data_IF_310521475982
#
_entry.id   IF_310521475982
#
_cell.length_a   1.000
_cell.length_b   1.000
_cell.length_c   1.000
_cell.angle_alpha   90.00
_cell.angle_beta   90.00
_cell.angle_gamma   90.00
#
_symmetry.space_group_name_H-M   'P 1'
#
loop_
_entity.id
_entity.type
_entity.pdbx_description
1 polymer ?
#
# COMPACT_ATOMS: atom_id res chain seq x y z
N UNK A 1 -6.54 18.28 -12.54
CA UNK A 1 -5.20 18.01 -11.27
C UNK A 1 -5.72 19.56 -10.98
N UNK A 2 -5.09 19.26 -9.28
CA UNK A 2 -4.83 20.83 -8.53
C UNK A 2 -3.50 20.60 -8.66
N UNK A 3 -3.12 22.28 -9.30
CA UNK A 3 -1.82 22.97 -9.41
C UNK A 3 -1.16 23.85 -8.24
N UNK A 4 -2.33 24.03 -7.99
CA UNK A 4 -2.02 25.06 -6.99
C UNK A 4 -2.74 25.24 -5.46
N UNK A 5 -2.69 26.48 -4.50
CA UNK A 5 -3.60 26.21 -3.42
C UNK A 5 -3.12 27.91 -2.78
N UNK A 6 -4.51 29.14 -2.88
CA UNK A 6 -4.39 29.69 -2.54
C UNK A 6 -4.48 29.72 -1.06
N UNK A 7 -3.12 30.23 -0.05
CA UNK A 7 -3.41 30.56 1.33
C UNK A 7 -2.71 31.90 1.88
N UNK A 8 -3.71 32.28 2.49
CA UNK A 8 -3.58 34.24 2.70
C UNK A 8 -3.38 33.98 4.25
N UNK A 9 -3.23 35.40 5.04
CA UNK A 9 -3.65 35.64 6.44
C UNK A 9 -4.46 34.97 7.13
N UNK A 10 -5.37 34.26 6.28
CA UNK A 10 -6.75 33.55 7.07
C UNK A 10 -6.62 32.35 6.58
N UNK A 11 -5.90 31.48 6.45
CA UNK A 11 -5.89 30.36 6.01
C UNK A 11 -5.88 30.10 4.43
N UNK A 12 -6.67 28.70 4.42
CA UNK A 12 -6.92 28.74 2.77
C UNK A 12 -7.99 29.65 2.23
N UNK A 13 -7.59 30.38 0.88
CA UNK A 13 -8.80 30.83 0.27
C UNK A 13 -8.74 30.28 -1.04
N UNK A 14 -8.40 29.38 -1.73
CA UNK A 14 -8.51 28.94 -2.85
C UNK A 14 -7.74 27.89 -2.98
N UNK A 15 -8.35 27.18 -4.34
CA UNK A 15 -7.59 26.04 -4.92
C UNK A 15 -7.67 26.27 -6.26
N UNK A 16 -6.47 25.60 -7.40
CA UNK A 16 -6.47 26.54 -8.49
C UNK A 16 -6.18 24.83 -8.69
N UNK A 17 -7.08 24.97 -10.27
CA UNK A 17 -7.59 22.84 -11.12
C UNK A 17 -6.97 24.00 -12.16
N UNK A 18 -6.12 22.64 -12.68
CA UNK A 18 -5.51 22.57 -14.29
C UNK A 18 -6.52 21.39 -15.04
N UNK A 19 -7.20 21.76 -15.84
CA UNK A 19 -7.67 20.60 -16.77
C UNK A 19 -6.53 21.18 -18.10
N UNK A 20 -7.69 20.32 -19.20
CA UNK A 20 -6.52 19.95 -20.39
C UNK A 20 -6.12 21.14 -21.29
N UNK A 21 -7.41 22.11 -21.20
CA UNK A 21 -7.36 23.18 -21.86
C UNK A 21 -7.70 24.79 -21.15
N UNK A 22 -8.19 24.44 -19.49
CA UNK A 22 -8.50 25.60 -18.78
C UNK A 22 -7.75 25.30 -17.45
N UNK A 23 -7.87 26.70 -16.75
CA UNK A 23 -7.51 26.63 -15.54
C UNK A 23 -8.50 27.53 -15.08
N UNK A 24 -8.68 27.06 -13.69
CA UNK A 24 -10.00 27.25 -12.62
C UNK A 24 -9.74 27.67 -11.13
N UNK A 25 -9.91 29.00 -10.88
CA UNK A 25 -10.08 28.92 -9.22
C UNK A 25 -11.37 28.72 -8.62
N UNK A 26 -11.44 27.63 -7.83
CA UNK A 26 -12.21 27.24 -6.83
C UNK A 26 -12.18 28.49 -5.42
N UNK A 27 -12.29 29.14 -5.15
CA UNK A 27 -12.94 29.50 -3.15
C UNK A 27 -13.22 28.85 -2.61
N UNK A 28 -12.90 28.51 -1.97
CA UNK A 28 -12.90 27.52 -0.90
C UNK A 28 -12.04 28.03 0.43
N UNK A 29 -13.04 27.50 2.24
CA UNK A 29 -12.19 28.05 3.22
C UNK A 29 -11.55 26.85 3.74
N UNK A 30 -11.42 25.45 3.08
CA UNK A 30 -11.32 24.30 3.62
C UNK A 30 -10.88 23.32 2.35
N UNK A 31 -9.69 22.69 2.91
CA UNK A 31 -9.10 22.28 1.55
C UNK A 31 -8.30 20.64 2.11
N UNK A 32 -9.12 19.52 1.90
CA UNK A 32 -8.94 18.46 2.31
C UNK A 32 -7.25 17.42 1.21
N UNK A 33 -6.40 17.08 2.18
CA UNK A 33 -5.57 16.63 1.22
C UNK A 33 -6.04 14.96 1.55
N UNK A 34 -5.97 14.42 0.42
CA UNK A 34 -6.54 12.83 0.47
C UNK A 34 -6.12 12.21 -0.55
N UNK A 35 -4.80 12.17 -1.13
CA UNK A 35 -3.94 12.38 -2.02
C UNK A 35 -3.24 10.81 -2.35
N UNK A 36 -3.45 9.76 -1.28
CA UNK A 36 -2.92 8.97 -1.32
C UNK A 36 -1.25 8.41 -1.35
N UNK A 37 -1.07 7.75 -2.50
CA UNK A 37 0.60 8.26 -2.46
C UNK A 37 1.21 9.31 -3.21
N UNK A 38 0.53 10.28 -3.27
CA UNK A 38 0.64 11.54 -3.96
C UNK A 38 0.79 12.55 -2.70
N UNK A 39 0.42 11.91 -1.54
CA UNK A 39 0.38 12.48 -0.02
C UNK A 39 1.48 13.68 0.00
N UNK A 40 2.85 13.64 -0.28
CA UNK A 40 3.79 14.33 -0.03
C UNK A 40 4.21 15.81 -1.04
N UNK A 41 3.72 15.31 -2.27
CA UNK A 41 3.13 16.02 -3.52
C UNK A 41 2.38 17.20 -3.39
N UNK A 42 0.93 16.55 -2.71
CA UNK A 42 -0.43 17.57 -2.37
C UNK A 42 0.16 18.31 -1.22
N UNK A 43 1.14 17.68 -0.37
CA UNK A 43 1.18 18.47 0.67
C UNK A 43 2.17 19.76 0.80
N UNK A 44 3.23 19.75 -0.59
CA UNK A 44 4.47 20.87 -0.86
C UNK A 44 3.31 21.95 -1.44
N UNK A 45 1.44 21.64 -2.14
CA UNK A 45 1.38 22.97 -2.45
C UNK A 45 0.64 23.67 -1.00
N UNK A 46 1.03 23.57 0.40
CA UNK A 46 1.09 24.04 1.11
C UNK A 46 1.83 24.29 2.09
N UNK A 47 3.29 24.47 1.33
CA UNK A 47 4.33 23.86 2.05
C UNK A 47 4.27 23.32 3.00
N UNK A 48 3.87 21.71 3.47
CA UNK A 48 3.50 20.95 4.30
C UNK A 48 4.85 19.58 3.79
N UNK A 49 5.44 19.02 4.79
CA UNK A 49 6.12 17.75 4.64
C UNK A 49 4.96 16.89 5.45
N UNK A 50 5.02 15.65 4.44
CA UNK A 50 4.43 14.51 5.85
C UNK A 50 5.23 13.37 5.85
N UNK A 51 5.11 12.92 6.80
CA UNK A 51 6.48 11.67 7.16
C UNK A 51 5.81 10.37 6.70
N UNK A 52 5.88 10.64 5.35
CA UNK A 52 5.25 9.12 4.93
C UNK A 52 5.80 8.83 3.90
N UNK A 53 6.02 7.34 3.01
CA UNK A 53 6.78 6.81 2.33
C UNK A 53 5.51 6.17 1.57
N UNK A 54 6.00 5.34 0.57
CA UNK A 54 5.32 4.98 -0.74
C UNK A 54 6.31 2.90 -0.28
N UNK A 55 5.24 1.99 -0.35
CA UNK A 55 5.80 0.48 -0.90
C UNK A 55 4.63 -0.01 -1.77
N UNK A 56 5.48 -0.71 -2.78
CA UNK A 56 4.74 -0.98 -3.96
C UNK A 56 4.22 -2.68 -3.50
N UNK A 57 3.37 -2.31 -3.80
CA UNK A 57 2.24 -4.04 -2.87
C UNK A 57 1.80 -4.51 -4.74
N UNK A 58 2.30 -5.70 -4.98
CA UNK A 58 2.41 -6.45 -6.16
C UNK A 58 0.86 -7.68 -5.87
N UNK A 59 0.19 -7.58 -6.70
CA UNK A 59 -1.08 -9.18 -6.87
C UNK A 59 -0.31 -10.04 -8.73
N UNK A 60 -0.82 -11.15 -8.06
CA UNK A 60 -0.86 -11.52 -9.28
C UNK A 60 -2.12 -12.22 -9.37
N UNK A 61 -2.96 -12.32 -11.05
CA UNK A 61 -4.50 -13.16 -10.59
C UNK A 61 -3.96 -14.51 -11.69
N UNK A 62 -4.52 -16.04 -11.44
CA UNK A 62 -3.88 -16.82 -12.50
C UNK A 62 -5.28 -17.55 -12.17
N UNK A 63 -5.09 -18.65 -13.25
CA UNK A 63 -6.84 -19.55 -13.37
C UNK A 63 -6.24 -20.86 -12.84
N UNK A 64 -6.77 -21.36 -12.06
CA UNK A 64 -6.86 -22.81 -11.28
C UNK A 64 -7.67 -24.20 -12.19
N UNK A 65 -7.54 -24.34 -13.24
CA UNK A 65 -8.13 -25.37 -13.84
C UNK A 65 -8.33 -26.77 -13.43
N UNK A 66 -7.57 -26.65 -13.09
CA UNK A 66 -6.88 -28.30 -11.88
C UNK A 66 -7.71 -28.54 -10.60
N UNK A 67 -8.49 -27.11 -9.93
CA UNK A 67 -9.09 -27.27 -9.29
C UNK A 67 -7.73 -27.75 -7.47
N UNK A 68 -7.17 -27.14 -7.51
CA UNK A 68 -5.92 -27.63 -6.74
C UNK A 68 -6.44 -26.81 -5.30
N UNK A 69 -6.40 -25.46 -5.43
CA UNK A 69 -7.13 -24.64 -4.77
C UNK A 69 -8.88 -24.89 -4.46
N UNK A 70 -9.33 -25.46 -3.73
CA UNK A 70 -10.55 -25.43 -3.35
C UNK A 70 -11.56 -23.92 -3.32
N UNK A 71 -12.90 -23.74 -3.89
CA UNK A 71 -13.40 -22.44 -4.09
C UNK A 71 -13.67 -22.09 -2.65
N UNK A 72 -13.56 -23.07 -1.53
CA UNK A 72 -14.75 -21.94 -0.53
C UNK A 72 -13.49 -22.10 0.70
N UNK A 73 -12.06 -22.04 0.52
CA UNK A 73 -11.01 -21.93 1.28
C UNK A 73 -11.00 -20.42 1.79
N UNK A 74 -11.22 -20.07 3.09
CA UNK A 74 -10.86 -18.67 3.39
C UNK A 74 -9.13 -17.68 2.66
N UNK A 75 -9.33 -16.52 3.07
CA UNK A 75 -7.87 -16.05 2.91
C UNK A 75 -6.80 -16.85 3.43
N UNK A 76 -5.91 -17.03 2.84
CA UNK A 76 -5.06 -18.08 3.48
C UNK A 76 -3.30 -17.11 3.24
N UNK A 77 -2.92 -17.18 4.90
CA UNK A 77 -1.50 -16.28 4.75
C UNK A 77 -0.46 -17.34 5.19
N UNK A 78 0.60 -17.26 4.74
CA UNK A 78 2.01 -18.09 5.11
C UNK A 78 2.36 -17.27 5.80
N UNK A 79 3.05 -17.62 7.27
CA UNK A 79 3.05 -17.05 8.33
C UNK A 79 4.98 -16.66 8.68
N UNK A 80 5.98 -17.77 7.80
CA UNK A 80 7.25 -18.31 7.80
C UNK A 80 7.80 -17.59 6.93
N UNK A 81 9.06 -17.02 7.39
CA UNK A 81 9.70 -17.19 6.19
C UNK A 81 10.26 -18.42 5.17
N UNK A 82 10.33 -18.35 4.00
CA UNK A 82 10.47 -19.43 3.24
C UNK A 82 11.99 -19.68 2.22
N UNK A 83 12.03 -20.46 1.83
CA UNK A 83 12.72 -20.72 0.46
C UNK A 83 11.95 -21.37 -0.35
N UNK A 84 12.12 -20.87 -2.08
CA UNK A 84 11.38 -21.04 -2.90
C UNK A 84 11.76 -22.53 -3.37
N UNK A 85 10.61 -23.15 -3.96
CA UNK A 85 10.76 -24.59 -4.31
C UNK A 85 11.28 -24.87 -5.51
N UNK A 86 12.72 -25.09 -5.99
CA UNK A 86 13.16 -25.08 -7.06
C UNK A 86 14.11 -26.23 -7.38
N UNK A 87 13.50 -26.79 -8.72
CA UNK A 87 14.70 -28.27 -8.64
C UNK A 87 15.97 -28.38 -8.74
N UNK A 88 16.85 -29.13 -8.74
CA UNK A 88 17.96 -28.79 -8.76
C UNK A 88 18.86 -28.44 -9.99
N UNK A 89 18.43 -28.48 -11.38
CA UNK A 89 18.61 -28.34 -12.43
C UNK A 89 18.56 -26.48 -12.44
N UNK A 90 17.02 -25.99 -11.77
CA UNK A 90 17.03 -24.68 -11.49
C UNK A 90 17.98 -23.98 -10.67
N UNK A 91 18.39 -24.77 -9.67
CA UNK A 91 19.39 -24.29 -8.73
C UNK A 91 20.69 -24.02 -9.42
N UNK A 92 21.32 -24.86 -10.22
CA UNK A 92 21.98 -24.87 -10.86
C UNK A 92 22.60 -23.62 -11.76
N UNK A 93 21.17 -23.45 -11.98
CA UNK A 93 21.15 -22.11 -13.39
C UNK A 93 21.33 -21.00 -12.51
N UNK A 94 20.29 -21.02 -11.75
CA UNK A 94 20.14 -19.60 -10.70
C UNK A 94 21.41 -19.63 -10.16
N UNK A 95 22.11 -20.38 -9.48
CA UNK A 95 23.89 -19.97 -8.76
C UNK A 95 24.66 -19.61 -9.42
N UNK A 96 24.57 -19.93 -10.69
CA UNK A 96 25.43 -19.73 -11.78
C UNK A 96 25.46 -18.31 -12.16
N UNK A 97 24.38 -17.18 -11.79
CA UNK A 97 24.65 -16.19 -12.09
C UNK A 97 24.23 -14.99 -10.99
N UNK A 98 25.37 -13.54 -10.68
CA UNK A 98 24.74 -13.10 -9.54
C UNK A 98 23.66 -12.32 -9.80
N UNK A 99 22.83 -12.38 -10.83
CA UNK A 99 21.60 -11.82 -11.22
C UNK A 99 20.40 -12.52 -10.31
N UNK A 100 20.73 -13.75 -10.37
CA UNK A 100 19.45 -14.53 -10.07
C UNK A 100 19.55 -15.00 -8.62
N UNK A 101 20.79 -15.42 -8.26
CA UNK A 101 21.17 -16.41 -6.81
C UNK A 101 20.55 -15.73 -6.06
N UNK A 102 20.24 -14.50 -5.80
CA UNK A 102 19.05 -14.53 -4.43
C UNK A 102 17.64 -14.95 -4.35
N UNK A 103 17.49 -15.41 -5.86
CA UNK A 103 16.09 -16.50 -5.81
C UNK A 103 16.22 -17.75 -4.96
N UNK A 104 17.42 -17.73 -4.44
CA UNK A 104 18.08 -19.06 -3.82
C UNK A 104 17.87 -18.94 -1.99
N UNK A 105 17.92 -17.45 -1.51
CA UNK A 105 17.67 -16.56 0.08
C UNK A 105 16.69 -17.31 0.47
N UNK A 106 16.18 -17.10 1.95
CA UNK A 106 15.24 -17.19 2.36
C UNK A 106 14.00 -15.65 2.05
N UNK A 107 12.92 -16.21 1.42
CA UNK A 107 11.90 -14.85 1.49
C UNK A 107 11.21 -14.49 2.85
N UNK A 108 11.02 -13.14 2.86
CA UNK A 108 10.14 -13.13 4.26
C UNK A 108 8.66 -13.52 4.37
N UNK A 109 8.02 -14.28 5.23
CA UNK A 109 6.74 -15.04 5.61
C UNK A 109 5.81 -13.55 4.74
N UNK A 110 4.66 -13.87 4.59
CA UNK A 110 3.30 -13.11 4.02
C UNK A 110 2.81 -13.25 2.93
N UNK A 111 2.99 -14.45 2.00
CA UNK A 111 2.60 -14.89 0.60
C UNK A 111 1.68 -14.71 1.21
N UNK A 112 0.49 -14.85 0.46
CA UNK A 112 -1.16 -15.24 0.56
C UNK A 112 -1.99 -14.94 -0.44
N UNK A 113 -3.01 -15.88 -0.36
CA UNK A 113 -3.93 -16.10 -1.85
C UNK A 113 -5.67 -16.19 -1.15
N UNK A 114 -6.48 -15.94 -2.18
CA UNK A 114 -7.74 -16.58 -1.79
C UNK A 114 -8.41 -16.64 -3.45
N UNK A 115 -9.12 -17.38 -3.51
CA UNK A 115 -10.40 -17.44 -4.64
C UNK A 115 -10.71 -16.26 -4.99
N UNK A 116 -11.28 -15.41 -6.11
CA UNK A 116 -11.44 -14.66 -6.45
C UNK A 116 -12.68 -14.92 -7.59
N UNK A 117 -13.77 -14.20 -7.55
CA UNK A 117 -15.39 -14.30 -8.05
C UNK A 117 -16.18 -15.34 -8.01
N UNK A 118 -17.43 -15.68 -9.01
CA UNK A 118 -18.11 -16.51 -8.13
C UNK A 118 -17.95 -17.99 -8.38
N UNK A 119 -19.14 -19.04 -7.74
CA UNK A 119 -18.81 -20.38 -7.82
C UNK A 119 -18.20 -20.92 -9.23
N UNK A 120 -18.41 -20.40 -10.33
CA UNK A 120 -17.75 -20.92 -11.60
C UNK A 120 -16.25 -20.42 -11.89
N UNK A 121 -15.68 -19.45 -11.09
CA UNK A 121 -14.55 -19.01 -10.92
C UNK A 121 -13.17 -19.58 -11.04
N UNK A 122 -12.57 -19.59 -11.72
CA UNK A 122 -11.10 -20.44 -11.54
C UNK A 122 -10.15 -19.66 -11.46
N UNK A 123 -10.00 -18.64 -10.83
CA UNK A 123 -9.60 -17.44 -10.88
C UNK A 123 -8.89 -17.06 -8.99
N UNK A 124 -7.53 -17.21 -8.57
CA UNK A 124 -6.71 -17.21 -7.47
C UNK A 124 -5.88 -15.71 -7.99
N UNK A 125 -6.53 -15.02 -6.77
CA UNK A 125 -5.53 -13.95 -6.46
C UNK A 125 -4.82 -14.16 -5.40
N UNK A 126 -3.51 -14.02 -5.79
CA UNK A 126 -2.22 -14.03 -4.81
C UNK A 126 -1.47 -13.02 -5.05
N UNK A 127 -0.72 -12.57 -3.69
CA UNK A 127 -0.44 -11.36 -3.29
C UNK A 127 1.27 -11.97 -2.21
N UNK A 128 2.00 -11.00 -2.69
CA UNK A 128 3.32 -11.43 -2.05
C UNK A 128 4.00 -10.01 -1.96
N UNK A 129 4.15 -8.99 -0.80
CA UNK A 129 5.17 -8.02 -0.61
C UNK A 129 6.80 -8.54 -0.08
N UNK A 130 7.73 -9.23 -0.85
CA UNK A 130 8.88 -9.55 -0.20
C UNK A 130 10.14 -8.98 -0.32
N UNK A 131 9.63 -7.77 -1.25
CA UNK A 131 11.05 -6.59 -1.62
C UNK A 131 10.19 -5.06 -1.08
N UNK A 132 10.18 -5.20 0.52
CA UNK A 132 9.59 -3.93 0.86
C UNK A 132 10.66 -2.76 1.35
N UNK A 133 9.89 -1.93 -0.08
CA UNK A 133 12.07 -0.61 -0.30
C UNK A 133 10.61 0.42 -0.21
N UNK A 134 11.16 2.01 0.18
CA UNK A 134 10.29 2.79 -0.19
C UNK A 134 10.70 3.45 -1.00
N UNK A 135 9.55 4.20 -2.21
CA UNK A 135 9.96 4.13 -3.29
C UNK A 135 9.11 5.77 -3.79
N UNK A 136 9.24 6.43 -5.13
CA UNK A 136 8.41 7.14 -5.20
C UNK A 136 7.69 5.86 -6.43
N UNK A 137 6.86 6.98 -6.21
CA UNK A 137 5.16 6.19 -7.06
C UNK A 137 5.25 6.65 -8.73
N UNK A 138 5.21 5.55 -9.66
CA UNK A 138 5.29 5.69 -10.91
C UNK A 138 3.73 5.30 -11.64
N UNK A 139 3.83 5.66 -12.38
CA UNK A 139 2.33 4.88 -13.38
C UNK A 139 2.46 5.05 -14.77
N UNK A 140 2.19 3.69 -15.05
CA UNK A 140 1.72 2.62 -14.18
C UNK A 140 2.98 1.94 -13.35
N UNK A 141 2.61 1.02 -12.38
CA UNK A 141 3.48 0.61 -11.61
C UNK A 141 4.63 -0.18 -12.51
N UNK A 142 5.74 -0.57 -11.90
CA UNK A 142 6.68 -1.79 -12.42
C UNK A 142 7.20 -2.21 -11.69
N UNK A 143 7.04 -3.49 -12.26
CA UNK A 143 7.10 -4.86 -11.26
C UNK A 143 8.08 -5.57 -11.34
N UNK A 144 9.29 -6.47 -10.55
CA UNK A 144 10.09 -7.29 -11.31
C UNK A 144 9.83 -8.41 -12.42
N UNK A 145 10.30 -8.20 -13.34
CA UNK A 145 9.76 -9.64 -14.65
C UNK A 145 9.83 -10.81 -13.78
N UNK A 146 10.46 -11.18 -12.55
CA UNK A 146 10.16 -12.48 -11.74
C UNK A 146 9.14 -12.29 -10.99
N UNK A 147 8.67 -11.59 -10.80
CA UNK A 147 7.42 -11.02 -9.30
C UNK A 147 6.51 -12.16 -9.74
N UNK A 148 5.91 -12.16 -10.78
CA UNK A 148 4.73 -13.58 -11.30
C UNK A 148 5.25 -14.80 -10.75
N UNK A 149 6.59 -15.51 -10.92
CA UNK A 149 6.83 -16.63 -10.88
C UNK A 149 7.10 -16.49 -9.09
N UNK A 150 7.93 -15.85 -8.82
CA UNK A 150 8.43 -15.50 -7.53
C UNK A 150 7.26 -15.99 -6.12
N UNK A 151 5.58 -15.42 -6.72
CA UNK A 151 4.42 -15.65 -6.03
C UNK A 151 3.96 -16.81 -6.04
N UNK A 152 3.96 -17.39 -7.49
CA UNK A 152 3.43 -19.01 -7.81
C UNK A 152 4.38 -19.87 -7.09
N UNK A 153 5.80 -19.59 -6.81
CA UNK A 153 6.31 -20.63 -5.83
C UNK A 153 6.83 -20.70 -4.34
N UNK A 154 5.97 -19.60 -3.94
CA UNK A 154 6.02 -19.01 -2.62
C UNK A 154 4.55 -19.80 -1.93
N UNK A 155 3.27 -19.60 -3.32
CA UNK A 155 2.19 -20.74 -3.46
C UNK A 155 2.53 -21.82 -3.27
N UNK A 156 3.64 -22.55 -4.00
CA UNK A 156 3.68 -23.73 -4.13
C UNK A 156 4.82 -24.69 -3.08
N UNK A 157 5.16 -23.21 -2.30
CA UNK A 157 5.75 -23.98 -0.84
C UNK A 157 4.70 -24.20 0.09
N UNK A 158 3.86 -23.22 -0.05
CA UNK A 158 2.75 -23.39 1.02
C UNK A 158 1.69 -24.74 0.17
N UNK A 159 1.33 -24.74 -0.64
CA UNK A 159 0.55 -25.63 -1.05
C UNK A 159 1.05 -26.52 -2.40
N UNK A 160 1.95 -28.15 -2.26
CA UNK A 160 2.62 -28.63 -3.14
C UNK A 160 2.03 -28.81 -4.36
N UNK A 161 0.81 -28.76 -4.01
CA UNK A 161 -0.06 -29.39 -5.37
C UNK A 161 -0.40 -28.14 -6.70
N UNK A 162 0.38 -26.59 -5.91
CA UNK A 162 0.23 -26.03 -7.36
C UNK A 162 1.62 -26.01 -7.58
N UNK A 163 2.53 -26.82 -7.67
CA UNK A 163 4.01 -27.10 -8.32
C UNK A 163 3.46 -27.78 -10.21
N UNK A 164 2.54 -27.79 -10.32
CA UNK A 164 1.53 -28.55 -11.56
C UNK A 164 2.26 -26.94 -12.41
N UNK A 165 1.90 -25.99 -12.04
CA UNK A 165 1.66 -24.91 -12.25
C UNK A 165 2.91 -23.81 -12.97
N UNK A 166 3.91 -24.38 -12.21
CA UNK A 166 5.10 -23.86 -12.39
C UNK A 166 6.00 -23.84 -13.61
N UNK A 167 6.22 -23.22 -14.65
CA UNK A 167 6.84 -22.95 -15.90
C UNK A 167 6.01 -23.28 -16.75
N UNK A 168 4.36 -23.43 -16.59
CA UNK A 168 3.43 -24.13 -17.38
C UNK A 168 1.95 -23.61 -16.86
N UNK A 169 2.15 -22.60 -16.09
CA UNK A 169 0.76 -21.52 -16.20
C UNK A 169 0.78 -20.68 -17.19
N UNK A 170 -0.44 -20.35 -17.69
CA UNK A 170 -0.33 -19.04 -18.64
C UNK A 170 -0.30 -18.14 -18.21
N UNK A 171 0.54 -17.15 -19.07
CA UNK A 171 1.32 -15.96 -18.22
C UNK A 171 -0.09 -15.30 -17.16
N UNK A 172 0.25 -15.43 -15.64
CA UNK A 172 -0.84 -14.03 -15.03
C UNK A 172 -0.10 -13.07 -14.59
N UNK A 173 -1.81 -12.89 -14.34
CA UNK A 173 -2.06 -10.98 -14.88
C UNK A 173 -1.46 -10.66 -13.36
N UNK A 174 -0.56 -9.41 -14.08
CA UNK A 174 0.18 -8.62 -12.54
C UNK A 174 -0.14 -6.98 -12.58
N UNK A 175 -0.74 -6.87 -11.21
CA UNK A 175 -1.23 -6.05 -10.80
C UNK A 175 -0.77 -5.27 -9.26
N UNK A 176 -1.16 -4.32 -8.63
CA UNK A 176 -0.38 -3.78 -7.85
C UNK A 176 -1.06 -2.22 -7.54
N UNK A 177 -0.81 -1.57 -6.62
CA UNK A 177 -0.44 -0.40 -6.09
C UNK A 177 0.20 0.02 -4.83
N UNK A 178 0.59 1.51 -4.74
CA UNK A 178 1.41 2.02 -3.82
C UNK A 178 0.39 2.21 -2.46
N UNK A 179 1.28 1.22 -1.20
CA UNK A 179 0.74 1.66 -0.20
C UNK A 179 1.53 2.90 0.71
N UNK A 180 0.99 4.44 1.13
CA UNK A 180 1.13 4.81 1.54
C UNK A 180 1.00 5.24 3.16
N UNK A 181 2.33 5.19 3.95
CA UNK A 181 2.43 4.41 5.25
C UNK A 181 2.72 5.51 6.25
N UNK A 182 2.89 5.76 6.84
CA UNK A 182 4.19 6.41 8.14
C UNK A 182 5.06 5.04 9.06
N UNK A 183 5.98 5.45 9.42
CA UNK A 183 7.04 4.43 10.03
C UNK A 183 6.12 3.52 11.14
N UNK A 184 5.19 3.65 11.61
CA UNK A 184 4.29 2.75 12.34
C UNK A 184 2.99 2.43 12.21
N UNK A 185 3.04 2.89 10.77
CA UNK A 185 1.64 2.58 10.02
C UNK A 185 0.14 2.69 10.23
N UNK A 186 0.59 4.04 11.21
CA UNK A 186 -0.69 4.63 11.65
C UNK A 186 -1.55 5.77 10.79
N UNK A 187 -2.41 6.08 10.48
CA UNK A 187 -2.89 7.11 9.32
C UNK A 187 -2.48 8.42 9.98
N UNK A 188 -2.70 9.37 9.42
CA UNK A 188 -2.39 10.82 9.22
C UNK A 188 -4.26 11.82 9.05
N UNK A 189 -4.97 11.84 9.91
CA UNK A 189 -6.33 12.11 9.69
C UNK A 189 -6.64 13.00 10.85
N UNK A 190 -6.83 14.64 10.17
CA UNK A 190 -7.15 15.71 11.33
C UNK A 190 -6.75 17.28 10.62
N UNK A 191 -6.65 17.79 11.29
CA UNK A 191 -6.21 19.93 10.93
C UNK A 191 -4.70 19.69 10.75
N UNK A 192 -4.64 20.51 9.68
CA UNK A 192 -3.24 21.03 9.69
C UNK A 192 -2.27 22.46 10.03
N UNK A 193 -1.06 22.33 10.56
CA UNK A 193 -0.94 23.69 10.73
C UNK A 193 -1.18 25.37 10.04
N UNK A 194 -1.89 24.82 8.69
CA UNK A 194 -2.43 25.90 7.80
C UNK A 194 -3.92 25.90 7.88
N UNK A 195 -4.54 27.03 8.87
CA UNK A 195 -5.85 26.95 9.09
C UNK A 195 -6.74 26.74 8.12
N UNK A 196 -7.76 26.08 7.73
CA UNK A 196 -8.58 25.86 6.90
C UNK A 196 -8.15 24.05 6.20
N UNK A 197 -7.14 23.83 6.28
CA UNK A 197 -6.12 22.79 5.84
C UNK A 197 -6.28 21.32 6.75
N UNK A 198 -6.39 19.97 6.12
CA UNK A 198 -6.85 18.87 6.65
C UNK A 198 -6.45 18.06 5.87
N UNK A 199 -5.81 16.88 6.54
CA UNK A 199 -5.01 15.94 5.61
C UNK A 199 -5.74 14.44 6.23
N UNK A 200 -6.16 13.25 5.08
CA UNK A 200 -6.80 12.21 5.48
C UNK A 200 -5.57 11.19 4.44
N UNK A 201 -4.75 10.83 5.01
CA UNK A 201 -3.74 9.80 4.37
C UNK A 201 -3.02 8.56 5.21
N UNK A 202 -2.43 8.21 4.60
CA UNK A 202 -1.37 7.21 5.20
C UNK A 202 -1.96 6.13 5.63
N UNK A 203 -3.16 5.73 4.77
CA UNK A 203 -4.46 4.35 5.36
C UNK A 203 -3.24 3.12 4.89
N UNK A 204 -2.32 2.57 4.18
CA UNK A 204 -1.64 1.66 3.75
C UNK A 204 -2.50 0.69 3.25
N UNK A 205 -2.67 -0.67 3.52
CA UNK A 205 -3.15 -1.15 2.92
C UNK A 205 -4.75 -1.33 3.66
N UNK A 206 -5.23 -0.63 4.53
CA UNK A 206 -6.13 -0.78 5.34
C UNK A 206 -7.43 0.47 4.85
N UNK A 207 -7.14 1.18 3.59
CA UNK A 207 -7.78 2.16 3.14
C UNK A 207 -9.52 2.12 3.18
N UNK A 208 -9.23 0.76 2.11
CA UNK A 208 -10.70 0.19 2.43
C UNK A 208 -11.78 0.35 3.25
N UNK A 209 -11.43 -0.70 4.04
CA UNK A 209 -11.39 -1.00 5.62
C UNK A 209 -11.68 0.21 6.51
N UNK A 210 -11.14 0.98 6.37
CA UNK A 210 -11.01 2.09 7.50
C UNK A 210 -11.99 3.13 6.86
N UNK A 211 -12.34 3.59 6.04
CA UNK A 211 -12.87 4.64 4.98
C UNK A 211 -13.68 5.31 5.29
N UNK A 212 -14.77 4.44 6.23
CA UNK A 212 -16.24 5.09 6.95
C UNK A 212 -15.51 5.75 8.15
N UNK A 213 -15.00 5.09 9.18
CA UNK A 213 -13.88 5.68 10.53
C UNK A 213 -13.39 6.46 10.66
N UNK A 214 -12.66 6.54 9.41
CA UNK A 214 -11.85 7.63 8.81
C UNK A 214 -12.28 9.01 8.48
N UNK A 215 -13.62 8.95 7.27
CA UNK A 215 -14.26 9.46 6.90
C UNK A 215 -14.85 10.61 8.07
N UNK A 216 -15.54 9.79 9.15
CA UNK A 216 -16.31 10.55 9.83
C UNK A 216 -15.84 11.17 11.18
N UNK A 217 -14.18 10.42 11.35
CA UNK A 217 -13.23 11.35 12.16
C UNK A 217 -12.76 12.41 11.25
N UNK A 218 -12.70 12.53 9.98
CA UNK A 218 -12.13 13.92 9.28
C UNK A 218 -13.62 14.81 9.60
N UNK A 219 -14.35 14.35 9.21
CA UNK A 219 -15.65 14.91 8.82
C UNK A 219 -15.95 15.93 10.35
N UNK A 220 -15.85 15.35 11.69
CA UNK A 220 -15.87 15.64 12.63
C UNK A 220 -14.97 16.45 13.12
N UNK A 221 -13.69 16.63 12.59
CA UNK A 221 -12.30 17.83 12.62
C UNK A 221 -13.39 18.92 11.93
N UNK A 222 -13.63 18.72 10.27
CA UNK A 222 -13.74 19.95 9.40
C UNK A 222 -15.27 20.60 10.14
N UNK A 223 -15.75 19.84 10.62
CA UNK A 223 -17.46 20.64 11.20
C UNK A 223 -17.03 20.93 12.47
N UNK A 224 -16.19 21.02 13.14
CA UNK A 224 -15.99 21.04 14.52
C UNK A 224 -16.67 20.82 15.95
N UNK A 225 -17.20 19.36 15.49
CA UNK A 225 -18.06 18.65 16.18
C UNK A 225 -17.18 17.50 17.27
N UNK A 226 -17.78 17.46 17.72
CA UNK A 226 -17.09 16.33 19.10
C UNK A 226 -16.33 15.20 18.64
N UNK A 227 -15.16 14.97 19.30
CA UNK A 227 -14.30 14.32 18.70
C UNK A 227 -13.95 13.03 19.67
N UNK A 228 -13.91 11.39 18.98
CA UNK A 228 -13.47 10.69 20.15
C UNK A 228 -12.14 10.93 21.04
N UNK A 229 -11.68 10.12 21.91
CA UNK A 229 -10.86 9.95 22.93
C UNK A 229 -9.89 9.70 22.04
N UNK A 230 -9.59 8.52 20.68
CA UNK A 230 -8.41 8.25 20.38
C UNK A 230 -8.31 8.68 19.26
N UNK A 231 -8.84 10.63 18.65
CA UNK A 231 -9.01 11.41 17.65
C UNK A 231 -7.39 11.74 17.94
N UNK A 232 -6.47 12.40 19.02
CA UNK A 232 -5.39 12.72 19.10
C UNK A 232 -4.21 11.64 18.38
N UNK A 233 -4.17 10.08 18.21
CA UNK A 233 -3.27 9.34 17.97
C UNK A 233 -3.46 9.80 16.15
N UNK A 234 -3.91 10.53 15.82
CA UNK A 234 -4.27 10.14 14.39
C UNK A 234 -3.84 11.82 13.84
N UNK A 235 -3.43 12.25 14.95
CA UNK A 235 -2.97 14.03 14.39
C UNK A 235 -1.58 13.72 13.91
N UNK A 236 -1.22 14.74 12.92
CA UNK A 236 0.33 15.25 12.42
C UNK A 236 0.65 15.44 13.69
N UNK A 237 0.36 16.40 14.66
CA UNK A 237 1.34 16.85 15.56
C UNK A 237 1.29 15.54 16.60
N UNK A 238 1.19 14.84 16.94
CA UNK A 238 1.83 13.29 17.26
C UNK A 238 3.26 13.38 17.31
N UNK A 239 3.94 13.63 16.42
CA UNK A 239 4.96 14.09 16.01
C UNK A 239 5.70 15.15 16.92
N UNK A 240 5.16 16.09 16.94
CA UNK A 240 6.31 16.95 18.03
C UNK A 240 6.30 16.49 19.49
N UNK A 241 5.26 15.74 19.63
CA UNK A 241 5.58 14.83 21.46
C UNK A 241 6.66 13.89 20.98
N UNK A 242 7.82 14.68 22.34
CA UNK A 242 9.24 13.51 22.37
C UNK A 242 8.80 12.15 22.97
N UNK A 243 7.84 11.77 23.64
CA UNK A 243 7.74 10.54 23.82
C UNK A 243 7.22 9.94 22.83
N UNK A 244 6.26 10.41 21.90
CA UNK A 244 5.98 9.46 21.08
C UNK A 244 7.61 9.62 19.63
N UNK A 245 8.10 10.32 19.93
CA UNK A 245 9.35 10.48 19.10
C UNK A 245 10.42 8.96 19.68
N UNK A 246 10.81 9.20 21.26
CA UNK A 246 11.23 7.88 21.47
C UNK A 246 10.27 6.71 21.55
N UNK A 247 8.86 6.23 21.22
CA UNK A 247 8.34 5.39 20.90
C UNK A 247 8.75 4.98 19.35
N UNK A 248 8.91 5.68 18.38
CA UNK A 248 8.97 5.74 16.81
C UNK A 248 10.51 5.17 16.64
N UNK A 249 11.70 5.39 17.96
CA UNK A 249 13.25 5.31 17.46
C UNK A 249 12.88 3.78 17.24
N UNK A 250 11.73 2.89 18.53
CA UNK A 250 11.97 1.43 18.42
C UNK A 250 11.62 0.24 17.86
N UNK A 251 10.29 1.41 17.12
CA UNK A 251 9.44 1.10 16.14
C UNK A 251 9.68 0.20 15.15
N UNK A 252 9.63 -1.11 14.82
CA UNK A 252 9.37 -1.79 13.57
C UNK A 252 8.83 -1.46 12.73
N UNK A 253 9.24 -0.90 11.64
CA UNK A 253 8.38 -0.44 10.35
C UNK A 253 8.02 -1.55 9.35
N UNK A 254 8.24 -3.00 9.85
CA UNK A 254 7.28 -3.74 9.33
C UNK A 254 6.05 -4.51 10.39
N UNK A 255 6.03 -3.98 11.42
CA UNK A 255 4.78 -4.61 12.10
C UNK A 255 3.60 -3.90 11.61
N UNK A 256 2.97 -5.23 11.69
CA UNK A 256 1.47 -4.99 11.39
C UNK A 256 1.09 -4.64 9.83
N UNK A 257 1.72 -5.45 9.42
CA UNK A 257 1.53 -5.76 7.65
C UNK A 257 1.20 -6.94 7.42
N UNK A 258 0.00 -7.27 6.36
CA UNK A 258 -0.09 -8.38 5.99
C UNK A 258 0.64 -8.90 4.60
#
# INVERSE_FOLDING_TARGET
RVSGVGVGKGGIESVQVAGEKDQMEISTRSFVIAAGPLLKQAGALIGMDFPVFNELHGKIAFNDPRGVIPRDVPLMIWTDPMKLPWTEEEREVLEGSDNTRWLLEEFPSGVHFRPEGGEGSQTILALWTYDIKPQEPVWPPVFDPEYAEIVLRGMAGMIPGLSVYLGKAGKPFVDGGYYCKTQENRPLIGPLPVRGAFVMGALSGFGIMASLAAGELLGNHVSGSALPDYAPAFLLSRYEDPEYKKLLQSWDATSGQL
#
